data_IF_165323864763
#
_entry.id   IF_165323864763
#
_cell.length_a   1.000
_cell.length_b   1.000
_cell.length_c   1.000
_cell.angle_alpha   90.00
_cell.angle_beta   90.00
_cell.angle_gamma   90.00
#
_symmetry.space_group_name_H-M   'P 1'
#
loop_
_entity.id
_entity.type
_entity.pdbx_description
1 polymer ?
#
# COMPACT_ATOMS: atom_id res chain seq x y z
N UNK A 1 17.34 -64.82 22.87
CA UNK A 1 16.71 -63.92 22.20
C UNK A 1 15.94 -62.48 22.78
N UNK A 2 15.91 -61.61 23.08
CA UNK A 2 15.23 -60.80 23.68
C UNK A 2 15.78 -59.07 23.58
N UNK A 3 14.80 -58.83 22.46
CA UNK A 3 15.35 -56.98 22.63
C UNK A 3 14.52 -56.33 23.65
N UNK A 4 15.89 -55.53 23.65
CA UNK A 4 15.11 -53.87 24.89
C UNK A 4 14.35 -53.19 23.82
N UNK A 5 12.85 -53.21 23.65
CA UNK A 5 12.46 -51.85 22.98
C UNK A 5 12.94 -50.62 23.64
N UNK A 6 13.55 -50.30 22.51
CA UNK A 6 13.63 -48.39 22.72
C UNK A 6 12.84 -47.43 22.11
N UNK A 7 11.88 -46.89 22.71
CA UNK A 7 11.29 -46.17 22.80
C UNK A 7 12.00 -44.36 22.17
N UNK A 8 12.01 -43.60 21.04
CA UNK A 8 12.18 -42.42 21.03
C UNK A 8 11.31 -41.28 21.41
N UNK A 9 11.69 -40.34 22.51
CA UNK A 9 11.46 -39.41 22.80
C UNK A 9 10.89 -38.48 22.62
N UNK A 10 9.70 -37.64 23.36
CA UNK A 10 9.97 -36.08 23.34
C UNK A 10 9.23 -35.45 21.92
N UNK A 11 7.91 -35.87 21.72
CA UNK A 11 7.48 -34.38 20.94
C UNK A 11 7.44 -32.98 21.77
N UNK A 12 8.31 -32.20 21.73
CA UNK A 12 8.14 -30.89 22.03
C UNK A 12 6.74 -30.08 21.24
N UNK A 13 6.02 -29.75 22.44
CA UNK A 13 4.49 -29.65 21.52
C UNK A 13 5.54 -27.79 21.93
N UNK A 14 4.96 -27.64 20.32
CA UNK A 14 5.01 -25.92 20.24
C UNK A 14 4.51 -25.38 21.10
N UNK A 15 5.06 -24.53 22.46
CA UNK A 15 4.06 -23.88 23.66
C UNK A 15 3.67 -22.58 22.72
N UNK A 16 2.38 -22.23 21.90
CA UNK A 16 1.50 -21.47 21.21
C UNK A 16 1.47 -20.42 22.83
N UNK A 17 2.36 -18.82 22.66
CA UNK A 17 2.14 -18.00 23.72
C UNK A 17 0.79 -17.72 23.79
N UNK A 18 -0.36 -17.97 24.34
CA UNK A 18 -1.57 -17.71 25.29
C UNK A 18 -1.35 -16.39 25.35
N UNK A 19 -1.77 -15.07 24.86
CA UNK A 19 -2.04 -13.59 25.32
C UNK A 19 -2.86 -13.81 26.05
N UNK A 20 -2.79 -13.06 26.83
CA UNK A 20 -4.07 -12.97 27.49
C UNK A 20 -5.14 -12.14 26.82
N UNK A 21 -6.04 -12.28 27.54
CA UNK A 21 -7.78 -11.88 26.60
C UNK A 21 -7.92 -10.02 27.07
N UNK A 22 -7.24 -9.96 27.89
CA UNK A 22 -7.46 -8.51 28.55
C UNK A 22 -6.19 -7.50 27.52
N UNK A 23 -4.81 -8.50 27.13
CA UNK A 23 -3.89 -7.59 26.56
C UNK A 23 -4.41 -7.60 24.98
N UNK A 24 -5.48 -8.42 24.74
CA UNK A 24 -5.86 -8.37 22.90
C UNK A 24 -7.24 -7.47 22.78
N UNK A 25 -7.81 -6.96 24.25
CA UNK A 25 -8.65 -6.31 24.13
C UNK A 25 -8.55 -4.85 24.26
N UNK A 26 -7.31 -4.63 25.09
CA UNK A 26 -6.67 -3.41 24.95
C UNK A 26 -6.16 -2.98 23.37
N UNK A 27 -5.77 -3.83 23.10
CA UNK A 27 -5.18 -3.88 21.34
C UNK A 27 -5.94 -3.57 20.70
N UNK A 28 -7.28 -4.11 20.34
CA UNK A 28 -8.85 -3.42 19.70
C UNK A 28 -9.12 -2.28 19.97
N UNK A 29 -9.49 -2.05 21.50
CA UNK A 29 -9.41 -0.75 21.17
C UNK A 29 -8.58 0.46 21.04
N UNK A 30 -7.15 0.04 20.93
CA UNK A 30 -6.37 0.91 20.56
C UNK A 30 -6.73 0.90 18.72
N UNK A 31 -6.43 -0.04 18.40
CA UNK A 31 -7.24 -0.13 16.76
C UNK A 31 -8.10 0.50 16.16
N UNK A 32 -9.18 0.46 17.40
CA UNK A 32 -10.54 1.33 17.14
C UNK A 32 -10.35 2.89 16.75
N UNK A 33 -9.12 3.11 17.99
CA UNK A 33 -9.09 4.64 18.10
C UNK A 33 -8.03 5.33 16.88
N UNK A 34 -6.67 4.45 16.78
CA UNK A 34 -5.91 4.87 15.52
C UNK A 34 -6.98 4.67 14.18
N UNK A 35 -7.94 3.91 13.94
CA UNK A 35 -8.29 4.08 12.50
C UNK A 35 -9.36 5.01 12.55
N UNK A 36 -9.78 5.79 13.40
CA UNK A 36 -10.89 6.90 13.17
C UNK A 36 -9.70 7.92 12.87
N UNK A 37 -8.58 8.12 13.59
CA UNK A 37 -7.90 9.01 13.17
C UNK A 37 -7.00 8.79 11.56
N UNK A 38 -6.72 7.74 11.29
CA UNK A 38 -5.98 6.89 10.24
C UNK A 38 -6.97 6.82 8.77
N UNK A 39 -8.46 6.58 9.28
CA UNK A 39 -8.98 6.68 7.54
C UNK A 39 -9.21 4.86 7.14
N UNK A 40 -8.24 4.21 7.64
CA UNK A 40 -8.26 3.00 7.31
C UNK A 40 -8.02 2.03 8.73
N UNK A 41 -8.69 0.90 8.62
CA UNK A 41 -8.91 -0.28 9.27
C UNK A 41 -7.74 -0.94 9.60
N UNK A 42 -7.43 -0.94 10.70
CA UNK A 42 -6.50 -2.21 11.71
C UNK A 42 -6.06 -3.32 11.69
N UNK A 43 -8.34 -3.72 12.03
CA UNK A 43 -8.71 -4.95 11.88
C UNK A 43 -9.50 -5.10 11.13
N UNK A 44 -9.91 -6.52 10.70
CA UNK A 44 -11.15 -7.08 10.22
C UNK A 44 -11.83 -7.67 11.09
N UNK A 45 -13.26 -7.86 10.63
CA UNK A 45 -14.36 -8.60 11.68
C UNK A 45 -14.38 -9.42 12.29
N UNK A 46 -13.35 -10.27 11.44
CA UNK A 46 -13.25 -11.98 11.89
C UNK A 46 -11.62 -12.13 12.19
N UNK A 47 -11.17 -11.31 12.33
CA UNK A 47 -9.41 -11.31 12.68
C UNK A 47 -9.57 -11.34 14.04
N UNK A 48 -8.34 -11.94 14.64
CA UNK A 48 -7.62 -12.25 16.46
C UNK A 48 -6.53 -10.77 16.53
N UNK A 49 -6.93 -9.77 17.10
CA UNK A 49 -6.02 -9.10 17.38
C UNK A 49 -4.58 -9.97 18.13
N UNK A 50 -4.92 -10.27 18.75
CA UNK A 50 -3.73 -10.65 19.14
C UNK A 50 -2.40 -11.65 18.12
N UNK A 51 -3.28 -12.04 17.38
CA UNK A 51 -2.07 -12.52 15.87
C UNK A 51 -1.92 -11.82 15.03
N UNK A 52 -2.99 -10.88 14.77
CA UNK A 52 -2.76 -9.67 13.14
C UNK A 52 -1.80 -8.96 14.21
N UNK A 53 -2.19 -8.16 15.03
CA UNK A 53 -0.91 -7.02 15.56
C UNK A 53 -0.47 -7.75 16.72
N UNK A 54 0.56 -8.95 16.59
CA UNK A 54 1.52 -9.42 16.82
C UNK A 54 2.69 -8.78 17.28
N UNK A 55 3.42 -8.68 17.43
CA UNK A 55 4.71 -7.91 17.10
C UNK A 55 5.69 -8.52 16.19
N UNK A 56 6.27 -7.18 16.03
CA UNK A 56 6.59 -7.84 14.04
C UNK A 56 5.90 -7.88 13.21
N UNK A 57 3.91 -6.94 13.20
CA UNK A 57 3.73 -7.70 12.02
C UNK A 57 3.74 -5.96 11.46
N UNK A 58 3.52 -5.79 10.03
CA UNK A 58 2.97 -4.62 9.29
C UNK A 58 2.11 -3.51 10.03
N UNK A 59 0.77 -4.33 10.72
CA UNK A 59 0.11 -3.66 11.11
C UNK A 59 0.69 -3.26 12.62
N UNK A 60 0.67 -4.16 13.24
CA UNK A 60 1.26 -3.56 14.28
C UNK A 60 2.16 -2.49 14.59
N UNK A 61 3.41 -2.19 13.88
CA UNK A 61 4.21 -1.23 13.77
C UNK A 61 3.44 0.16 12.85
N UNK A 62 2.30 -0.17 12.32
CA UNK A 62 1.13 0.92 11.56
C UNK A 62 0.88 1.68 12.92
N UNK A 63 0.14 0.34 14.03
CA UNK A 63 -0.65 0.99 14.76
C UNK A 63 0.36 1.80 15.78
N UNK A 64 1.32 0.86 16.22
CA UNK A 64 2.46 1.69 17.21
C UNK A 64 2.71 3.18 16.96
N UNK A 65 3.04 3.48 15.37
CA UNK A 65 3.66 4.59 15.00
C UNK A 65 2.05 5.62 14.75
N UNK A 66 1.00 5.32 14.73
CA UNK A 66 -0.26 5.96 14.86
C UNK A 66 -0.12 6.67 16.20
N UNK A 67 -0.35 5.32 17.13
CA UNK A 67 -0.45 5.94 18.38
C UNK A 67 0.48 6.72 18.93
N UNK A 68 1.48 6.51 18.34
CA UNK A 68 2.88 7.53 18.84
C UNK A 68 2.77 8.71 18.19
N UNK A 69 1.87 9.32 17.13
CA UNK A 69 1.88 10.33 16.58
C UNK A 69 0.33 11.16 17.02
N UNK A 70 -0.63 10.69 17.58
CA UNK A 70 -1.35 11.25 18.16
C UNK A 70 -1.21 11.40 19.67
N UNK A 71 -0.49 10.58 20.20
CA UNK A 71 0.24 10.64 21.84
C UNK A 71 0.96 12.32 21.82
N UNK A 72 1.52 12.47 20.41
CA UNK A 72 1.97 13.81 20.38
C UNK A 72 1.07 14.86 19.75
N UNK A 73 -0.63 14.70 19.48
CA UNK A 73 -1.29 15.24 19.78
C UNK A 73 -1.64 16.11 18.31
N UNK A 74 -0.91 15.40 17.05
CA UNK A 74 -1.44 15.29 15.81
C UNK A 74 -2.99 15.17 15.46
N UNK A 75 -3.92 15.57 14.88
CA UNK A 75 -5.31 15.57 14.35
C UNK A 75 -5.38 14.87 13.49
N UNK A 76 -4.52 14.62 12.75
CA UNK A 76 -4.45 13.80 11.67
C UNK A 76 -2.84 13.43 11.12
N UNK A 77 -2.98 11.91 10.36
CA UNK A 77 -1.92 11.01 10.10
C UNK A 77 -0.63 12.39 9.00
N UNK A 78 0.62 12.03 9.38
CA UNK A 78 1.80 12.56 9.00
C UNK A 78 1.91 11.84 7.73
N UNK A 79 2.74 13.22 7.16
CA UNK A 79 2.75 12.33 5.64
C UNK A 79 3.74 11.38 5.59
N UNK A 80 4.61 11.28 6.16
CA UNK A 80 5.61 9.93 6.27
C UNK A 80 4.69 9.00 6.75
N UNK A 81 3.83 8.85 7.79
CA UNK A 81 2.79 7.76 8.01
C UNK A 81 1.74 7.29 7.02
N UNK A 82 1.62 8.26 6.30
CA UNK A 82 0.48 7.93 5.10
C UNK A 82 1.63 7.07 4.12
N UNK A 83 2.33 7.95 3.87
CA UNK A 83 3.66 7.29 2.94
C UNK A 83 3.95 5.89 2.88
N UNK A 84 3.70 5.31 4.20
CA UNK A 84 4.71 3.71 4.53
C UNK A 84 3.27 3.28 5.17
N UNK A 85 2.48 3.79 5.52
CA UNK A 85 1.40 2.77 6.10
C UNK A 85 0.08 2.62 4.94
N UNK A 86 -0.51 3.65 4.35
CA UNK A 86 -1.95 4.22 4.06
C UNK A 86 -2.21 3.20 2.78
N UNK A 87 -1.48 3.12 1.76
CA UNK A 87 -1.66 1.84 0.78
C UNK A 87 -1.56 0.62 1.09
N UNK A 88 -0.85 0.16 1.96
CA UNK A 88 -0.80 -0.96 2.95
C UNK A 88 -2.10 -1.17 3.55
N UNK A 89 -2.38 -0.57 4.05
CA UNK A 89 -3.84 -0.69 4.78
C UNK A 89 -5.07 -0.50 4.15
N UNK A 90 -5.02 0.36 3.31
CA UNK A 90 -6.49 0.30 1.69
C UNK A 90 -5.91 -0.64 1.07
N UNK A 91 -5.03 -1.39 0.93
CA UNK A 91 -5.20 -2.82 0.42
C UNK A 91 -5.30 -4.10 0.65
N UNK A 92 -4.86 -4.17 2.24
CA UNK A 92 -5.60 -4.80 2.97
C UNK A 92 -7.52 -5.21 3.42
N UNK A 93 -8.01 -3.87 3.17
CA UNK A 93 -9.66 -3.30 3.35
C UNK A 93 -9.62 -4.01 2.21
N UNK A 94 -9.27 -3.56 0.51
CA UNK A 94 -9.93 -4.26 -0.42
C UNK A 94 -9.94 -5.70 -0.63
N UNK A 95 -8.65 -6.18 -0.08
CA UNK A 95 -8.83 -7.81 -0.48
C UNK A 95 -9.36 -8.37 0.79
N UNK A 96 -9.33 -7.93 1.97
CA UNK A 96 -10.15 -8.35 3.04
C UNK A 96 -12.09 -8.67 2.44
N UNK A 97 -12.21 -8.12 1.48
CA UNK A 97 -14.06 -8.00 0.90
C UNK A 97 -13.88 -9.47 0.26
N UNK A 98 -15.13 -9.64 0.42
CA UNK A 98 -15.32 -11.30 -0.19
C UNK A 98 -16.75 -10.84 -1.02
N UNK A 99 -16.95 -10.43 -2.70
CA UNK A 99 -16.03 -10.28 -3.27
C UNK A 99 -15.55 -8.75 -3.12
N UNK A 100 -14.13 -8.46 -3.56
CA UNK A 100 -13.21 -7.78 -3.45
C UNK A 100 -13.59 -6.46 -4.49
N UNK A 101 -13.92 -5.28 -4.19
CA UNK A 101 -14.08 -4.29 -4.98
C UNK A 101 -13.50 -2.89 -4.89
N UNK A 102 -13.57 -1.91 -5.93
CA UNK A 102 -13.04 -0.87 -5.94
C UNK A 102 -13.94 0.33 -5.41
N UNK A 103 -13.81 1.04 -4.58
CA UNK A 103 -14.34 2.47 -4.51
C UNK A 103 -15.87 2.91 -5.64
N UNK A 104 -15.71 1.85 -6.63
CA UNK A 104 -16.93 2.42 -7.98
C UNK A 104 -17.79 1.51 -7.87
N UNK A 105 -17.42 0.50 -7.11
CA UNK A 105 -18.51 -0.68 -6.60
C UNK A 105 -18.16 -1.94 -7.57
N UNK A 106 -16.93 -1.83 -8.57
CA UNK A 106 -16.53 -2.69 -9.73
C UNK A 106 -15.86 -3.70 -8.96
N UNK A 107 -16.01 -4.83 -9.26
CA UNK A 107 -15.80 -6.19 -8.33
C UNK A 107 -14.15 -6.68 -9.23
N UNK A 108 -13.23 -6.62 -8.04
CA UNK A 108 -12.12 -6.75 -9.30
C UNK A 108 -11.75 -8.47 -9.73
N UNK A 109 -10.93 -8.46 -10.87
CA UNK A 109 -10.79 -9.59 -11.47
C UNK A 109 -9.88 -10.49 -11.32
N UNK A 110 -9.59 -12.17 -11.14
CA UNK A 110 -8.52 -12.63 -10.60
C UNK A 110 -7.59 -12.26 -10.49
N UNK A 111 -6.65 -12.09 -11.82
CA UNK A 111 -5.46 -11.65 -12.02
C UNK A 111 -5.11 -10.24 -11.48
N UNK A 112 -6.41 -8.87 -11.54
CA UNK A 112 -6.10 -7.70 -10.65
C UNK A 112 -5.99 -8.30 -8.88
N UNK A 113 -6.35 -9.35 -8.48
CA UNK A 113 -6.49 -9.74 -7.13
C UNK A 113 -5.36 -9.91 -6.87
N UNK A 114 -4.52 -11.27 -7.91
CA UNK A 114 -3.29 -11.85 -7.80
C UNK A 114 -2.32 -10.44 -7.74
N UNK A 115 -2.31 -9.51 -8.33
CA UNK A 115 -1.33 -8.36 -8.79
C UNK A 115 -1.50 -7.27 -7.69
N UNK A 116 -2.43 -7.52 -6.88
CA UNK A 116 -2.43 -6.35 -5.76
C UNK A 116 -2.64 -7.24 -4.32
N UNK A 117 -2.39 -8.06 -4.50
CA UNK A 117 -1.77 -9.38 -3.50
C UNK A 117 -0.64 -9.23 -3.54
N UNK A 118 0.16 -9.54 -4.50
CA UNK A 118 1.60 -9.22 -5.02
C UNK A 118 2.27 -7.93 -4.44
N UNK A 119 1.37 -6.91 -4.85
CA UNK A 119 1.74 -5.62 -4.01
C UNK A 119 1.80 -5.28 -2.56
N UNK A 120 1.08 -5.68 -2.17
CA UNK A 120 0.66 -6.14 -1.08
C UNK A 120 1.88 -6.46 0.03
N UNK A 121 2.41 -8.08 -0.64
CA UNK A 121 3.26 -8.44 0.18
C UNK A 121 4.78 -8.06 0.04
N UNK A 122 4.79 -7.09 -0.46
CA UNK A 122 6.18 -6.38 -1.04
C UNK A 122 5.88 -5.23 0.04
N UNK A 123 4.83 -4.21 0.38
CA UNK A 123 4.36 -3.42 1.28
C UNK A 123 4.48 -3.99 2.50
N UNK A 124 3.87 -4.89 2.99
CA UNK A 124 4.59 -5.62 4.39
C UNK A 124 5.72 -5.79 4.34
N UNK A 125 6.49 -7.06 3.86
CA UNK A 125 7.93 -6.98 3.51
C UNK A 125 8.67 -5.76 3.64
N UNK A 126 8.71 -4.56 3.15
CA UNK A 126 9.38 -3.22 3.22
C UNK A 126 9.25 -2.85 4.42
N UNK A 127 7.56 -2.97 4.73
CA UNK A 127 7.61 -2.29 6.55
C UNK A 127 7.72 -3.08 7.60
N UNK A 128 8.45 -4.54 7.65
CA UNK A 128 8.72 -5.44 8.20
C UNK A 128 10.17 -5.73 8.64
N UNK A 129 11.35 -5.03 7.00
CA UNK A 129 12.39 -4.39 7.80
C UNK A 129 13.12 -3.53 8.60
N UNK A 130 13.43 -3.89 9.91
CA UNK A 130 13.94 -2.77 10.69
C UNK A 130 14.27 -1.60 9.45
N UNK A 131 14.41 0.01 9.85
CA UNK A 131 15.26 1.04 9.52
C UNK A 131 16.90 0.64 10.42
N UNK A 132 17.30 -0.13 9.58
CA UNK A 132 18.48 -0.46 10.04
C UNK A 132 19.24 1.24 10.18
N UNK A 133 19.56 1.49 11.24
CA UNK A 133 19.68 3.37 10.97
C UNK A 133 20.81 3.10 10.55
N UNK A 134 20.73 3.94 9.09
CA UNK A 134 21.35 4.53 8.27
C UNK A 134 23.17 3.93 8.12
N UNK A 135 23.12 3.15 7.78
CA UNK A 135 24.15 2.12 7.29
C UNK A 135 24.24 2.41 5.94
N UNK A 136 25.32 3.20 5.54
CA UNK A 136 25.73 3.60 4.45
C UNK A 136 26.83 2.38 3.92
N UNK A 137 25.71 1.15 3.70
CA UNK A 137 26.31 0.20 2.21
C UNK A 137 26.24 0.35 1.34
N UNK A 138 27.34 0.67 0.88
CA UNK A 138 27.24 1.09 -0.84
C UNK A 138 26.92 -0.40 -1.69
N UNK A 139 25.99 -0.66 -2.39
CA UNK A 139 25.73 -1.70 -3.17
C UNK A 139 26.49 -1.25 -4.51
N UNK A 140 27.33 -2.33 -4.38
CA UNK A 140 28.44 -2.41 -5.56
C UNK A 140 27.62 -2.81 -6.66
N UNK A 141 28.29 -1.49 -7.87
CA UNK A 141 27.92 -1.87 -8.81
C UNK A 141 28.45 -3.05 -9.39
N UNK A 142 27.13 -4.31 -9.66
CA UNK A 142 27.01 -5.16 -10.56
C UNK A 142 26.62 -4.38 -12.14
N UNK A 143 28.15 -4.20 -12.96
CA UNK A 143 27.85 -3.67 -14.34
C UNK A 143 26.79 -4.76 -15.23
N UNK A 144 25.28 -4.48 -14.92
CA UNK A 144 24.57 -5.76 -16.29
C UNK A 144 24.50 -4.70 -17.74
N UNK A 145 25.55 -4.84 -18.44
CA UNK A 145 25.21 -4.23 -19.66
C UNK A 145 23.85 -4.25 -20.31
N UNK A 146 22.87 -2.62 -20.56
CA UNK A 146 21.56 -3.40 -21.30
C UNK A 146 21.98 -3.46 -22.42
N UNK A 147 21.93 -5.27 -23.08
CA UNK A 147 21.32 -5.49 -24.30
C UNK A 147 19.97 -5.13 -24.53
N UNK A 148 20.42 -3.49 -25.76
CA UNK A 148 18.64 -3.18 -26.39
C UNK A 148 18.34 -4.29 -27.15
N UNK A 149 17.59 -4.83 -26.58
CA UNK A 149 15.99 -4.53 -27.56
C UNK A 149 15.15 -3.94 -27.35
N UNK A 150 14.96 -3.12 -28.08
CA UNK A 150 13.66 -2.48 -28.97
C UNK A 150 12.82 -3.56 -28.89
N UNK A 151 12.24 -4.34 -28.09
CA UNK A 151 10.20 -4.98 -28.55
C UNK A 151 9.04 -3.41 -28.72
N UNK A 152 9.48 -2.78 -30.13
CA UNK A 152 8.17 -2.55 -30.83
C UNK A 152 6.86 -2.91 -30.32
N UNK A 153 6.55 -2.23 -29.41
CA UNK A 153 5.00 -2.51 -28.83
C UNK A 153 4.16 -2.31 -29.92
N UNK A 154 4.14 -2.74 -31.00
CA UNK A 154 2.73 -2.71 -31.67
C UNK A 154 1.93 -2.56 -31.41
N UNK A 155 1.09 -1.26 -31.00
CA UNK A 155 0.29 -1.09 -30.57
C UNK A 155 -0.68 -0.78 -31.36
N UNK A 156 -1.19 -1.39 -32.86
CA UNK A 156 -1.97 -0.98 -33.97
C UNK A 156 -3.28 -0.69 -33.47
N UNK A 157 -3.27 0.94 -33.39
CA UNK A 157 -5.12 1.16 -32.75
C UNK A 157 -5.87 1.52 -34.25
N UNK A 158 -6.01 0.19 -34.92
CA UNK A 158 -7.00 0.13 -35.66
C UNK A 158 -8.47 0.39 -35.48
N UNK A 159 -9.12 1.64 -35.15
CA UNK A 159 -10.15 1.92 -35.01
C UNK A 159 -10.44 3.34 -35.38
N UNK A 160 -11.27 3.32 -36.44
CA UNK A 160 -11.55 5.28 -36.75
C UNK A 160 -11.91 5.79 -35.48
N UNK A 161 -11.09 6.67 -35.15
CA UNK A 161 -11.87 7.87 -34.07
C UNK A 161 -12.84 8.24 -34.94
N UNK A 162 -14.20 8.36 -34.29
CA UNK A 162 -15.09 9.00 -34.58
C UNK A 162 -14.57 10.88 -33.38
N UNK A 163 -14.93 11.63 -34.45
CA UNK A 163 -14.47 12.69 -33.84
C UNK A 163 -15.02 13.22 -33.12
N UNK A 164 -15.19 12.77 -31.26
CA UNK A 164 -16.11 13.61 -30.17
C UNK A 164 -15.80 14.83 -30.73
N UNK A 165 -17.10 15.50 -30.60
CA UNK A 165 -16.83 17.17 -30.43
C UNK A 165 -17.10 17.64 -28.97
N UNK A 166 -16.13 18.15 -28.89
CA UNK A 166 -15.44 18.32 -27.53
C UNK A 166 -16.40 19.71 -27.65
N UNK A 167 -17.25 20.43 -26.49
CA UNK A 167 -17.78 21.22 -26.13
C UNK A 167 -16.91 22.80 -26.10
N UNK A 168 -17.29 23.54 -26.82
CA UNK A 168 -16.32 24.92 -26.96
C UNK A 168 -16.06 26.10 -25.76
N UNK A 169 -17.06 25.81 -24.57
CA UNK A 169 -16.84 26.23 -23.66
C UNK A 169 -16.91 24.94 -22.31
N UNK A 170 -15.60 24.85 -21.67
CA UNK A 170 -16.03 23.96 -20.56
C UNK A 170 -16.89 24.70 -19.63
N UNK A 171 -18.17 23.86 -19.29
CA UNK A 171 -19.10 24.37 -17.57
C UNK A 171 -18.33 24.08 -16.92
N UNK A 172 -18.32 25.41 -15.66
CA UNK A 172 -17.86 25.34 -14.68
C UNK A 172 -16.26 26.04 -14.40
N UNK A 173 -16.24 26.63 -12.88
CA UNK A 173 -15.21 26.53 -12.24
C UNK A 173 -13.83 25.79 -12.57
N UNK A 174 -12.78 25.77 -12.85
CA UNK A 174 -11.98 24.52 -13.39
C UNK A 174 -11.03 24.39 -11.70
N UNK A 175 -11.52 23.59 -10.99
CA UNK A 175 -10.66 23.97 -9.78
C UNK A 175 -8.94 23.31 -10.16
N UNK A 176 -8.63 23.42 -10.93
CA UNK A 176 -7.43 22.99 -11.54
C UNK A 176 -6.60 24.13 -11.77
N UNK A 177 -7.53 25.94 -12.39
CA UNK A 177 -7.28 26.66 -12.87
C UNK A 177 -5.80 27.39 -12.12
N UNK A 178 -6.06 27.05 -10.78
CA UNK A 178 -4.77 28.07 -9.49
C UNK A 178 -3.69 27.28 -9.68
N UNK A 179 -3.78 26.34 -10.54
CA UNK A 179 -2.14 25.35 -10.53
C UNK A 179 -1.25 25.01 -12.24
N UNK A 180 -2.02 26.26 -12.88
CA UNK A 180 -1.53 25.75 -14.22
C UNK A 180 -0.49 26.93 -14.20
N UNK A 181 0.53 26.36 -14.50
CA UNK A 181 1.83 27.37 -15.03
C UNK A 181 1.70 27.79 -16.18
N UNK A 182 2.06 28.69 -16.48
CA UNK A 182 2.36 29.07 -18.51
C UNK A 182 3.60 29.71 -18.17
N UNK A 183 4.62 28.78 -19.44
CA UNK A 183 5.91 29.11 -19.27
C UNK A 183 5.82 29.93 -20.98
N UNK A 184 6.69 31.60 -20.69
CA UNK A 184 6.71 31.97 -22.06
C UNK A 184 8.01 32.00 -22.24
N UNK A 185 8.14 31.34 -23.40
CA UNK A 185 9.56 31.10 -24.13
C UNK A 185 10.00 32.81 -24.51
N UNK A 186 11.33 33.07 -24.36
CA UNK A 186 11.61 34.51 -24.98
C UNK A 186 11.93 34.32 -26.46
N UNK A 187 11.38 33.53 -27.31
CA UNK A 187 11.31 33.89 -28.63
C UNK A 187 10.61 34.25 -29.36
N UNK A 188 10.60 34.97 -30.40
CA UNK A 188 9.73 35.78 -30.81
C UNK A 188 8.90 35.04 -31.94
N UNK A 189 8.15 34.23 -31.72
CA UNK A 189 7.21 33.33 -32.47
C UNK A 189 5.93 33.61 -32.33
N UNK A 190 5.26 33.59 -31.02
CA UNK A 190 4.14 34.29 -30.59
C UNK A 190 3.45 32.58 -30.16
N UNK A 191 3.89 31.35 -30.81
CA UNK A 191 2.92 30.10 -30.54
C UNK A 191 2.83 30.00 -28.83
N UNK A 192 1.63 30.20 -28.11
CA UNK A 192 1.23 29.50 -26.90
C UNK A 192 1.09 28.04 -26.97
N UNK A 193 1.78 27.40 -26.58
CA UNK A 193 1.09 25.75 -26.19
C UNK A 193 0.81 25.83 -24.84
N UNK A 194 -0.48 25.14 -25.76
CA UNK A 194 -1.41 24.63 -24.31
C UNK A 194 -1.41 23.90 -23.69
N UNK A 195 -0.89 23.72 -22.73
CA UNK A 195 -0.99 23.14 -21.20
C UNK A 195 -2.28 22.14 -21.28
N UNK A 196 -2.04 20.71 -21.71
CA UNK A 196 -3.26 19.62 -21.47
C UNK A 196 -2.94 19.53 -20.29
N UNK A 197 -3.46 19.56 -18.97
CA UNK A 197 -3.83 19.21 -17.38
C UNK A 197 -4.19 17.86 -17.66
N UNK A 198 -3.37 16.88 -17.17
CA UNK A 198 -3.78 15.74 -16.62
C UNK A 198 -4.22 15.88 -14.97
N UNK A 199 -5.56 15.57 -15.09
CA UNK A 199 -6.01 14.84 -14.17
C UNK A 199 -7.43 14.53 -14.78
#
# INVERSE_FOLDING_TARGET
MAAPDVLPDMHEATEQPTLAPEAADGLAASALQAEAWAGEPFLHPEEDPGVVLAPGTARRRALDDALAEMEKGADEPSYGWKIRYSLMLGLERVLSEKPPRLASGTELRRHQIDALAGMLTELIAATQVEPELNGNGGTAAEEVEPDEEEEDLGVHLEGVLEELELPETPAGRDPGAGRRYRFRHPTASGKTIAAAGFV
#
